data_IF_235188405142
#
_entry.id   IF_235188405142
#
_cell.length_a   1.000
_cell.length_b   1.000
_cell.length_c   1.000
_cell.angle_alpha   90.00
_cell.angle_beta   90.00
_cell.angle_gamma   90.00
#
_symmetry.space_group_name_H-M   'P 1'
#
loop_
_entity.id
_entity.type
_entity.pdbx_description
1 polymer ?
#
# COMPACT_ATOMS: atom_id res chain seq x y z
N UNK A 1 -1.85 22.13 -2.77
CA UNK A 1 -1.79 20.46 -2.01
C UNK A 1 -0.43 19.99 -1.97
N UNK A 2 0.93 19.64 -1.47
CA UNK A 2 2.28 19.00 -1.91
C UNK A 2 2.44 18.08 -1.08
N UNK A 3 1.09 17.45 -1.06
CA UNK A 3 1.32 15.68 -0.18
C UNK A 3 1.79 14.57 -0.99
N UNK A 4 1.70 14.56 -2.30
CA UNK A 4 2.04 13.51 -3.04
C UNK A 4 3.25 14.11 -3.45
N UNK A 5 4.47 14.83 -3.13
CA UNK A 5 5.43 14.88 -4.08
C UNK A 5 6.83 13.99 -3.88
N UNK A 6 6.73 13.24 -2.69
CA UNK A 6 7.80 12.30 -2.59
C UNK A 6 7.89 10.85 -2.13
N UNK A 7 6.85 10.38 -2.14
CA UNK A 7 6.86 9.00 -1.64
C UNK A 7 6.19 8.26 -2.87
N UNK A 8 6.67 7.36 -3.84
CA UNK A 8 6.24 6.38 -4.71
C UNK A 8 5.55 4.96 -3.90
N UNK A 9 4.19 5.16 -3.59
CA UNK A 9 3.75 4.03 -3.26
C UNK A 9 3.68 2.77 -4.09
N UNK A 10 3.70 2.55 -5.20
CA UNK A 10 3.11 2.30 -6.26
C UNK A 10 4.41 0.67 -5.85
N UNK A 11 5.40 0.65 -5.62
CA UNK A 11 6.35 -0.53 -5.40
C UNK A 11 5.44 -1.20 -4.23
N UNK A 12 4.56 -0.91 -3.28
CA UNK A 12 4.50 -1.52 -2.11
C UNK A 12 3.06 -1.85 -2.28
N UNK A 13 2.16 -1.08 -3.70
CA UNK A 13 1.17 -1.95 -3.95
C UNK A 13 1.75 -3.00 -5.04
N UNK A 14 2.15 -3.05 -6.09
CA UNK A 14 2.77 -4.25 -6.56
C UNK A 14 3.20 -5.60 -6.24
N UNK A 15 4.35 -5.07 -4.57
CA UNK A 15 4.92 -6.30 -3.42
C UNK A 15 3.60 -6.89 -3.08
N UNK A 16 2.38 -6.16 -2.34
CA UNK A 16 1.56 -6.53 -2.02
C UNK A 16 0.59 -7.69 -2.93
N UNK A 17 0.42 -7.20 -3.91
CA UNK A 17 -0.11 -7.37 -5.06
C UNK A 17 0.14 -8.97 -5.35
N UNK A 18 1.69 -9.12 -5.63
CA UNK A 18 2.00 -10.32 -5.89
C UNK A 18 1.85 -11.20 -4.91
N UNK A 19 2.29 -11.05 -3.49
CA UNK A 19 2.17 -11.39 -2.55
C UNK A 19 0.62 -12.24 -2.02
N UNK A 20 -0.13 -11.39 -2.17
CA UNK A 20 -1.69 -11.37 -3.07
C UNK A 20 -1.96 -13.24 -3.82
N UNK A 21 -1.37 -12.64 -4.94
CA UNK A 21 -1.69 -13.84 -5.97
C UNK A 21 -1.00 -15.39 -5.89
N UNK A 22 0.15 -15.05 -5.28
CA UNK A 22 0.93 -16.22 -4.77
C UNK A 22 0.51 -17.10 -3.52
N UNK A 23 -0.36 -16.40 -2.83
CA UNK A 23 -1.08 -16.85 -1.13
C UNK A 23 -2.60 -17.53 -1.85
N UNK A 24 -3.36 -16.57 -2.26
CA UNK A 24 -3.91 -17.52 -3.52
C UNK A 24 -4.09 -18.59 -4.12
N UNK A 25 -3.04 -18.55 -4.78
CA UNK A 25 -2.06 -19.74 -5.77
C UNK A 25 -2.35 -20.94 -4.99
N UNK A 26 -0.80 -20.24 -4.26
CA UNK A 26 -0.90 -21.97 -2.89
C UNK A 26 -1.83 -22.72 -2.32
N UNK A 27 -3.24 -21.21 -2.05
CA UNK A 27 -3.95 -22.02 -1.36
C UNK A 27 -4.97 -22.96 -2.15
N UNK A 28 -5.44 -22.18 -3.10
CA UNK A 28 -7.00 -22.32 -3.84
C UNK A 28 -6.51 -22.93 -5.15
N UNK A 29 -5.22 -23.14 -5.59
CA UNK A 29 -5.38 -23.01 -6.94
C UNK A 29 -5.85 -22.23 -7.91
N UNK A 30 -5.97 -21.30 -7.59
CA UNK A 30 -6.40 -19.83 -8.18
C UNK A 30 -5.83 -18.94 -8.24
N UNK A 31 -6.23 -18.11 -9.12
CA UNK A 31 -5.59 -16.77 -9.50
C UNK A 31 -6.58 -15.59 -9.35
N UNK A 32 -7.35 -15.46 -8.18
CA UNK A 32 -8.42 -13.88 -7.99
C UNK A 32 -7.85 -12.76 -8.20
N UNK A 33 -7.59 -12.48 -9.64
CA UNK A 33 -6.67 -11.07 -10.56
C UNK A 33 -7.41 -9.93 -9.49
N UNK A 34 -8.66 -9.75 -9.75
CA UNK A 34 -9.78 -8.71 -9.16
C UNK A 34 -9.62 -8.59 -7.35
N UNK A 35 -10.01 -9.75 -6.94
CA UNK A 35 -9.96 -9.32 -5.43
C UNK A 35 -8.67 -9.41 -4.56
N UNK A 36 -8.02 -9.92 -5.40
CA UNK A 36 -6.49 -9.71 -4.98
C UNK A 36 -5.63 -8.32 -4.94
N UNK A 37 -6.36 -7.80 -6.00
CA UNK A 37 -5.84 -6.34 -6.52
C UNK A 37 -6.58 -4.98 -5.46
N UNK A 38 -7.92 -5.28 -5.29
CA UNK A 38 -8.31 -4.78 -4.30
C UNK A 38 -7.71 -4.97 -2.88
N UNK A 39 -7.91 -6.06 -2.80
CA UNK A 39 -6.90 -6.35 -1.21
C UNK A 39 -5.57 -5.52 -1.51
N UNK A 40 -5.05 -5.46 -2.20
CA UNK A 40 -3.84 -4.84 -2.42
C UNK A 40 -3.89 -3.10 -1.92
N UNK A 41 -4.62 -3.00 -2.73
CA UNK A 41 -5.68 -1.51 -2.88
C UNK A 41 -6.11 -0.91 -1.70
N UNK A 42 -6.80 -1.57 -1.32
CA UNK A 42 -7.73 -1.33 0.18
C UNK A 42 -5.97 -0.97 1.48
N UNK A 43 -5.21 -1.87 1.46
CA UNK A 43 -3.94 -2.37 2.47
C UNK A 43 -3.15 -0.85 2.19
N UNK A 44 -2.83 -0.73 0.16
CA UNK A 44 -2.04 0.40 0.08
C UNK A 44 -2.72 1.92 1.16
N UNK A 45 -3.80 2.12 0.27
CA UNK A 45 -4.83 3.36 0.31
C UNK A 45 -4.70 3.41 2.42
N UNK A 46 -4.79 2.12 3.18
CA UNK A 46 -5.10 2.38 4.62
C UNK A 46 -3.40 2.80 4.92
N UNK A 47 -2.69 2.17 4.34
CA UNK A 47 -1.40 2.47 5.08
C UNK A 47 -1.08 3.63 4.64
N UNK A 48 -1.25 4.38 3.39
CA UNK A 48 -1.43 6.15 2.85
C UNK A 48 -1.57 6.55 4.15
N UNK A 49 -3.44 6.32 4.18
CA UNK A 49 -4.10 7.10 5.28
C UNK A 49 -3.45 7.52 6.79
N UNK A 50 -3.17 6.23 7.04
CA UNK A 50 -2.60 5.96 8.81
C UNK A 50 -1.17 6.94 8.37
N UNK A 51 -0.25 6.98 7.65
CA UNK A 51 0.82 7.13 7.04
C UNK A 51 0.81 8.68 7.43
N UNK A 52 -0.06 9.10 7.00
CA UNK A 52 -0.55 10.52 6.70
C UNK A 52 -1.37 10.97 8.19
N UNK A 53 -1.78 10.47 8.46
CA UNK A 53 -3.01 10.44 10.20
C UNK A 53 -1.26 10.66 10.83
N UNK A 54 -0.86 9.66 11.33
CA UNK A 54 0.05 9.47 12.25
C UNK A 54 1.47 10.63 11.95
N UNK A 55 1.67 11.27 10.57
CA UNK A 55 3.00 12.06 10.61
C UNK A 55 2.83 12.94 11.40
N UNK A 56 2.27 13.48 12.61
CA UNK A 56 2.07 14.51 13.54
C UNK A 56 3.61 14.64 14.11
N UNK A 57 3.96 15.68 13.45
CA UNK A 57 5.32 16.06 14.06
C UNK A 57 6.97 16.02 13.12
N UNK A 58 7.31 15.77 12.35
CA UNK A 58 8.35 16.04 11.22
C UNK A 58 8.55 17.83 10.98
N UNK A 59 7.95 18.54 11.70
CA UNK A 59 8.19 19.80 10.71
C UNK A 59 8.51 20.89 11.87
N UNK A 60 9.15 20.39 13.30
CA UNK A 60 9.79 21.16 14.25
C UNK A 60 10.76 20.68 14.26
N UNK A 61 11.41 20.53 13.76
CA UNK A 61 13.28 20.19 14.01
C UNK A 61 14.39 20.34 12.45
N UNK A 62 14.27 21.54 12.08
CA UNK A 62 15.20 22.82 11.05
C UNK A 62 14.85 24.00 11.20
N UNK A 63 15.55 24.17 12.28
CA UNK A 63 16.36 25.38 12.49
C UNK A 63 16.53 25.99 13.44
#
# INVERSE_FOLDING_TARGET
MKFFREYNYLPLFIGLYMIYLLSDYSKNQTFNWVDNALQALFITAFYIFFTWAFSSDKSKKSK
#
